data_IF_694493143582
#
_entry.id   IF_694493143582
#
_cell.length_a   1.000
_cell.length_b   1.000
_cell.length_c   1.000
_cell.angle_alpha   90.00
_cell.angle_beta   90.00
_cell.angle_gamma   90.00
#
_symmetry.space_group_name_H-M   'P 1'
#
loop_
_entity.id
_entity.type
_entity.pdbx_description
1 polymer ?
#
# COMPACT_ATOMS: atom_id res chain seq x y z
N UNK A 1 19.02 -53.60 -33.32
CA UNK A 1 19.96 -54.25 -32.48
C UNK A 1 19.20 -54.36 -31.12
N UNK A 2 19.28 -55.39 -31.04
CA UNK A 2 19.40 -55.40 -28.98
C UNK A 2 20.62 -55.24 -28.33
N UNK A 3 20.17 -54.26 -27.42
CA UNK A 3 20.94 -54.36 -26.25
C UNK A 3 21.04 -55.44 -25.47
N UNK A 4 22.54 -56.01 -25.23
CA UNK A 4 22.75 -57.24 -24.18
C UNK A 4 22.80 -56.58 -23.54
N UNK A 5 22.68 -57.25 -21.21
CA UNK A 5 22.77 -56.88 -20.50
C UNK A 5 24.59 -57.17 -20.21
N UNK A 6 25.63 -55.97 -19.73
CA UNK A 6 26.41 -56.23 -19.41
C UNK A 6 26.40 -56.81 -17.76
N UNK A 7 26.49 -58.71 -17.32
CA UNK A 7 26.70 -58.49 -15.64
C UNK A 7 28.20 -58.47 -15.67
N UNK A 8 28.40 -57.91 -14.42
CA UNK A 8 30.11 -57.52 -13.78
C UNK A 8 30.06 -58.32 -12.57
N UNK A 9 30.86 -59.43 -12.28
CA UNK A 9 31.23 -60.27 -11.39
C UNK A 9 32.49 -59.84 -10.47
N UNK A 10 32.31 -58.90 -9.41
CA UNK A 10 32.96 -58.55 -8.94
C UNK A 10 33.88 -59.52 -7.86
N UNK A 11 34.51 -60.21 -8.37
CA UNK A 11 35.63 -61.31 -6.89
C UNK A 11 36.07 -61.09 -5.82
N UNK A 12 36.20 -59.50 -5.70
CA UNK A 12 37.07 -59.06 -4.72
C UNK A 12 36.15 -58.30 -3.58
N UNK A 13 36.07 -58.76 -2.39
CA UNK A 13 35.18 -58.14 -0.96
C UNK A 13 35.27 -56.73 -1.35
N UNK A 14 37.13 -56.28 -1.29
CA UNK A 14 37.60 -55.40 -0.63
C UNK A 14 37.12 -54.21 -2.18
N UNK A 15 36.52 -54.58 -3.22
CA UNK A 15 36.13 -53.43 -4.47
C UNK A 15 35.32 -52.99 -3.58
N UNK A 16 34.32 -54.25 -3.43
CA UNK A 16 32.62 -54.14 -3.24
C UNK A 16 32.69 -52.86 -1.67
N UNK A 17 33.73 -53.30 -0.62
CA UNK A 17 33.64 -52.67 0.01
C UNK A 17 33.90 -50.88 -0.34
N UNK A 18 34.80 -50.77 -1.37
CA UNK A 18 35.78 -49.42 -2.03
C UNK A 18 34.19 -48.76 -2.15
N UNK A 19 33.80 -49.28 -3.31
CA UNK A 19 32.43 -49.12 -3.83
C UNK A 19 31.24 -48.78 -3.18
N UNK A 20 30.92 -49.37 -1.79
CA UNK A 20 29.66 -49.22 -1.05
C UNK A 20 30.21 -47.90 -0.07
N UNK A 21 31.78 -47.90 0.36
CA UNK A 21 32.17 -46.47 0.75
C UNK A 21 32.10 -45.38 0.20
N UNK A 22 32.32 -45.28 -1.37
CA UNK A 22 31.97 -44.27 -2.10
C UNK A 22 30.79 -43.66 -2.15
N UNK A 23 29.56 -44.83 -2.52
CA UNK A 23 28.69 -44.05 -2.36
C UNK A 23 28.04 -43.70 -1.31
N UNK A 24 28.02 -44.04 -0.11
CA UNK A 24 28.02 -43.49 1.47
C UNK A 24 28.74 -42.27 1.55
N UNK A 25 29.74 -42.19 1.27
CA UNK A 25 30.58 -40.38 0.90
C UNK A 25 29.62 -39.69 -0.43
N UNK A 26 28.80 -39.98 -1.31
CA UNK A 26 28.17 -39.43 -2.10
C UNK A 26 27.16 -38.86 -1.82
N UNK A 27 26.15 -39.71 -1.39
CA UNK A 27 24.82 -39.80 -0.19
C UNK A 27 25.35 -38.78 0.65
N UNK A 28 26.40 -38.93 1.21
CA UNK A 28 26.49 -38.10 2.57
C UNK A 28 26.83 -37.07 2.33
N UNK A 29 27.86 -36.54 1.46
CA UNK A 29 28.31 -35.02 0.66
C UNK A 29 26.66 -34.38 -0.08
N UNK A 30 25.64 -35.02 -0.49
CA UNK A 30 24.60 -34.86 -1.46
C UNK A 30 23.88 -34.35 -0.21
N UNK A 31 23.92 -35.08 0.77
CA UNK A 31 22.62 -34.49 1.94
C UNK A 31 23.02 -33.62 2.72
N UNK A 32 24.37 -33.16 2.63
CA UNK A 32 25.38 -31.85 2.91
C UNK A 32 24.74 -30.66 2.65
N UNK A 33 24.86 -30.74 1.53
CA UNK A 33 24.50 -29.73 0.78
C UNK A 33 23.20 -29.53 0.44
N UNK A 34 22.26 -30.49 0.57
CA UNK A 34 20.80 -30.24 0.52
C UNK A 34 20.40 -29.86 2.08
N UNK A 35 20.99 -29.81 2.63
CA UNK A 35 20.40 -29.56 4.36
C UNK A 35 20.95 -28.30 4.73
N UNK A 36 22.16 -27.56 3.69
CA UNK A 36 22.60 -26.01 4.02
C UNK A 36 21.68 -25.33 2.55
N UNK A 37 20.73 -26.01 1.62
CA UNK A 37 19.94 -24.98 1.39
C UNK A 37 18.73 -25.30 2.06
N UNK A 38 18.16 -26.04 2.76
CA UNK A 38 17.26 -25.93 3.50
C UNK A 38 17.07 -25.36 5.16
N UNK A 39 18.20 -24.35 5.00
CA UNK A 39 18.08 -23.78 6.12
C UNK A 39 17.30 -22.93 5.81
N UNK A 40 15.91 -22.59 6.00
CA UNK A 40 15.15 -21.04 5.69
C UNK A 40 15.71 -19.92 5.60
N UNK A 41 15.59 -19.21 4.75
CA UNK A 41 16.19 -17.89 4.61
C UNK A 41 15.47 -16.77 5.79
N UNK A 42 14.06 -17.20 5.89
CA UNK A 42 13.13 -16.97 7.29
C UNK A 42 13.19 -17.21 8.35
N UNK A 43 14.39 -18.18 9.09
CA UNK A 43 14.40 -18.53 10.08
C UNK A 43 15.11 -17.68 11.27
N UNK A 44 14.48 -17.40 12.23
CA UNK A 44 14.88 -16.47 13.35
C UNK A 44 14.44 -15.34 13.18
N UNK A 45 14.15 -14.49 11.72
CA UNK A 45 13.87 -13.40 11.54
C UNK A 45 12.23 -12.88 12.04
N UNK A 46 12.06 -11.59 12.56
CA UNK A 46 11.11 -11.29 13.23
C UNK A 46 10.13 -10.36 12.40
N UNK A 47 9.13 -10.88 12.03
CA UNK A 47 8.25 -10.42 10.88
C UNK A 47 7.34 -9.63 11.49
N UNK A 48 6.41 -8.26 11.41
CA UNK A 48 5.85 -7.68 12.50
C UNK A 48 4.55 -7.78 11.26
N UNK A 49 3.09 -8.28 11.48
CA UNK A 49 2.02 -8.17 10.40
C UNK A 49 1.09 -7.39 11.23
N UNK A 50 0.75 -6.39 10.65
CA UNK A 50 -0.43 -5.09 10.75
C UNK A 50 -1.85 -5.62 10.21
N UNK A 51 -2.73 -6.10 10.49
CA UNK A 51 -4.25 -5.83 10.28
C UNK A 51 -4.72 -4.74 10.43
N UNK A 52 -4.86 -4.03 9.43
CA UNK A 52 -5.10 -2.79 9.03
C UNK A 52 -6.75 -2.10 9.57
N UNK A 53 -7.45 -1.21 10.34
CA UNK A 53 -8.61 -0.49 10.87
C UNK A 53 -8.35 -2.07 12.07
N UNK A 54 -9.75 -1.63 12.87
CA UNK A 54 -10.06 -2.67 14.09
C UNK A 54 -11.11 -1.74 15.27
N UNK A 55 -11.75 -2.52 15.68
CA UNK A 55 -12.65 -1.34 16.80
C UNK A 55 -13.93 -0.84 16.40
N UNK A 56 -13.76 0.45 16.53
CA UNK A 56 -14.40 1.48 16.11
C UNK A 56 -14.12 1.88 14.69
N UNK A 57 -13.13 1.27 14.06
CA UNK A 57 -12.56 1.69 12.49
C UNK A 57 -12.64 0.94 11.62
N UNK A 58 -14.01 0.70 11.14
CA UNK A 58 -14.51 -0.54 10.63
C UNK A 58 -13.43 -0.51 9.44
N UNK A 59 -12.75 0.06 8.82
CA UNK A 59 -11.94 0.22 6.95
C UNK A 59 -13.31 0.53 6.12
N UNK A 60 -13.30 0.31 4.84
CA UNK A 60 -13.66 0.30 3.98
C UNK A 60 -15.34 -0.51 4.44
N UNK A 61 -16.52 -0.61 4.03
CA UNK A 61 -17.24 -1.29 4.00
C UNK A 61 -18.69 -1.22 3.07
N UNK A 62 -19.13 -2.69 2.37
CA UNK A 62 -19.51 -2.84 1.16
C UNK A 62 -20.59 -4.24 1.48
N UNK A 63 -21.76 -4.42 1.33
CA UNK A 63 -22.62 -5.35 1.49
C UNK A 63 -22.70 -6.04 2.65
N UNK A 64 -22.16 -5.79 3.82
CA UNK A 64 -21.89 -6.15 4.97
C UNK A 64 -20.98 -6.57 5.28
N UNK A 65 -19.99 -6.72 4.44
CA UNK A 65 -18.34 -6.67 4.48
C UNK A 65 -17.43 -5.39 4.81
N UNK A 66 -16.62 -6.17 6.25
CA UNK A 66 -15.72 -4.86 6.44
C UNK A 66 -14.38 -5.03 6.29
N UNK A 67 -13.89 -3.78 6.33
CA UNK A 67 -12.17 -4.19 5.65
C UNK A 67 -11.26 -4.90 6.78
N UNK A 68 -11.79 -4.48 8.31
CA UNK A 68 -10.96 -5.18 9.65
C UNK A 68 -11.26 -5.95 9.82
N UNK A 69 -12.27 -7.28 9.34
CA UNK A 69 -12.72 -8.80 9.12
C UNK A 69 -11.79 -9.50 8.82
N UNK A 70 -11.96 -8.85 6.90
CA UNK A 70 -10.52 -9.35 5.85
C UNK A 70 -9.59 -9.07 6.37
N UNK A 71 -8.87 -7.84 6.81
CA UNK A 71 -7.36 -7.83 7.04
C UNK A 71 -6.91 -9.17 8.50
N UNK A 72 -7.92 -8.99 9.36
CA UNK A 72 -7.35 -9.80 10.07
C UNK A 72 -7.60 -11.30 9.78
N UNK A 73 -8.26 -11.86 9.32
CA UNK A 73 -8.58 -13.28 8.76
C UNK A 73 -7.41 -13.71 7.97
N UNK A 74 -7.09 -12.79 7.08
CA UNK A 74 -5.76 -12.79 6.10
C UNK A 74 -4.50 -12.43 7.03
N UNK A 75 -4.50 -11.82 7.63
CA UNK A 75 -3.10 -11.44 8.73
C UNK A 75 -2.81 -13.16 9.61
N UNK A 76 -4.01 -13.22 10.07
CA UNK A 76 -3.82 -14.42 10.63
C UNK A 76 -3.45 -15.99 10.42
N UNK A 77 -3.61 -15.72 8.58
CA UNK A 77 -3.39 -16.93 8.00
C UNK A 77 -1.94 -16.51 7.87
N UNK A 78 -1.45 -15.56 7.41
CA UNK A 78 -0.23 -15.07 6.87
C UNK A 78 0.43 -15.28 8.30
N UNK A 79 0.61 -15.25 9.35
CA UNK A 79 1.13 -15.69 10.76
C UNK A 79 1.53 -16.49 10.48
N UNK A 80 0.93 -17.90 10.26
CA UNK A 80 0.42 -19.55 10.60
C UNK A 80 1.60 -19.78 9.33
N UNK A 81 1.43 -18.70 8.20
CA UNK A 81 2.56 -19.48 6.60
C UNK A 81 3.64 -18.96 7.40
N UNK A 82 4.35 -17.86 8.16
CA UNK A 82 5.71 -17.13 8.06
C UNK A 82 6.09 -17.89 9.09
N UNK A 83 5.43 -18.17 10.28
CA UNK A 83 5.62 -19.13 11.40
C UNK A 83 6.37 -20.45 10.72
N UNK A 84 5.38 -21.29 10.16
CA UNK A 84 5.81 -22.66 9.30
C UNK A 84 6.89 -22.93 8.56
N UNK A 85 6.97 -21.06 7.97
CA UNK A 85 8.45 -21.04 7.55
C UNK A 85 10.13 -20.75 8.48
N UNK A 86 9.61 -20.45 9.85
CA UNK A 86 10.75 -20.32 10.90
C UNK A 86 11.16 -18.97 11.64
N UNK A 87 9.61 -17.88 10.79
CA UNK A 87 10.15 -16.90 11.52
C UNK A 87 9.11 -16.63 12.97
N UNK A 88 9.66 -15.53 13.66
CA UNK A 88 8.99 -15.30 14.88
C UNK A 88 8.09 -14.47 14.36
N UNK A 89 6.57 -14.71 14.11
CA UNK A 89 5.80 -13.65 13.66
C UNK A 89 4.99 -12.90 14.89
N UNK A 90 4.46 -11.64 14.67
CA UNK A 90 3.95 -10.76 15.75
C UNK A 90 2.78 -10.11 14.86
N UNK A 91 1.89 -10.33 15.46
CA UNK A 91 0.63 -9.41 15.19
C UNK A 91 0.39 -8.09 15.85
N UNK A 92 0.47 -7.10 15.35
CA UNK A 92 -0.20 -5.69 16.19
C UNK A 92 -1.58 -5.84 17.15
N UNK A 93 -2.47 -6.89 16.18
CA UNK A 93 -3.71 -7.22 16.56
C UNK A 93 -3.96 -8.75 16.19
N UNK A 94 -4.58 -9.69 17.33
CA UNK A 94 -5.32 -10.90 16.79
C UNK A 94 -6.70 -10.99 17.26
N UNK A 95 -7.67 -9.95 17.44
CA UNK A 95 -8.52 -9.66 17.66
C UNK A 95 -9.44 -8.45 16.63
N UNK A 96 -10.38 -7.77 17.11
CA UNK A 96 -11.05 -7.01 16.76
C UNK A 96 -11.02 -6.10 17.93
N UNK A 97 -10.43 -5.00 18.41
CA UNK A 97 -9.79 -4.53 19.31
C UNK A 97 -9.28 -2.83 18.70
N UNK A 98 -9.91 -1.92 19.26
CA UNK A 98 -8.70 -0.54 19.32
C UNK A 98 -7.80 -0.67 20.18
N UNK A 99 -6.47 0.10 19.67
CA UNK A 99 -5.14 0.08 20.22
C UNK A 99 -5.16 1.10 21.64
N UNK A 100 -6.37 2.33 21.32
CA UNK A 100 -6.59 3.65 22.00
C UNK A 100 -7.63 3.98 22.52
N UNK A 101 -8.14 3.92 24.07
CA UNK A 101 -9.03 4.46 24.64
C UNK A 101 -10.40 4.47 24.10
N UNK A 102 -11.13 3.00 23.86
CA UNK A 102 -12.42 2.72 23.05
C UNK A 102 -13.71 4.23 23.25
N UNK A 103 -13.55 4.54 22.57
CA UNK A 103 -14.63 5.87 22.53
C UNK A 103 -14.59 7.55 23.34
N UNK A 104 -13.05 7.14 23.91
CA UNK A 104 -13.00 8.69 24.79
C UNK A 104 -12.60 9.28 24.14
N UNK A 105 -11.84 9.03 22.96
CA UNK A 105 -10.73 10.07 22.13
C UNK A 105 -10.75 9.96 20.51
N UNK A 106 -11.06 11.08 19.91
CA UNK A 106 -11.56 11.02 18.81
C UNK A 106 -10.46 12.04 17.44
N UNK A 107 -10.54 11.82 16.54
CA UNK A 107 -9.69 12.91 15.59
C UNK A 107 -8.08 12.52 15.42
N UNK A 108 -7.63 13.66 15.13
CA UNK A 108 -5.98 13.66 15.03
C UNK A 108 -5.38 12.25 15.91
N UNK A 109 -5.53 13.14 16.94
CA UNK A 109 -4.75 12.62 18.03
C UNK A 109 -4.95 11.19 18.45
N UNK A 110 -6.25 10.63 18.22
CA UNK A 110 -6.92 9.06 18.45
C UNK A 110 -5.98 8.69 17.46
N UNK A 111 -6.13 8.65 16.04
CA UNK A 111 -5.51 7.94 15.38
C UNK A 111 -3.89 7.94 14.99
N UNK A 112 -3.44 9.08 14.92
CA UNK A 112 -1.86 9.23 15.24
C UNK A 112 -1.29 8.37 16.55
N UNK A 113 -2.39 8.33 17.40
CA UNK A 113 -2.15 7.24 18.81
C UNK A 113 -1.77 5.76 18.52
N UNK A 114 -2.64 5.81 18.07
CA UNK A 114 -3.13 4.07 17.45
C UNK A 114 -2.37 3.67 16.56
N UNK A 115 -2.15 4.65 15.28
CA UNK A 115 -0.84 4.00 14.18
C UNK A 115 0.25 4.17 14.75
N UNK A 116 0.58 5.14 15.77
CA UNK A 116 2.07 4.81 16.38
C UNK A 116 2.21 3.57 17.80
N UNK A 117 1.04 3.00 17.87
CA UNK A 117 0.80 2.00 18.83
C UNK A 117 1.40 0.79 17.70
N UNK A 118 0.72 0.91 16.53
CA UNK A 118 1.12 -0.58 15.63
C UNK A 118 2.64 -0.45 15.18
N UNK A 119 3.26 0.76 14.58
CA UNK A 119 5.05 1.31 14.50
C UNK A 119 5.41 0.68 15.77
N UNK A 120 5.28 1.01 17.08
CA UNK A 120 5.87 0.82 18.03
C UNK A 120 6.41 -0.82 18.20
N UNK A 121 5.16 -1.75 18.10
CA UNK A 121 5.35 -2.78 18.43
C UNK A 121 6.16 -3.32 17.05
N UNK A 122 6.26 -2.70 16.41
CA UNK A 122 7.84 -3.49 15.42
C UNK A 122 8.94 -2.74 15.70
N UNK A 123 9.02 -1.74 15.97
CA UNK A 123 10.19 -1.07 16.88
C UNK A 123 10.88 -1.84 18.15
N UNK A 124 10.15 -2.07 18.94
CA UNK A 124 10.41 -2.28 19.90
C UNK A 124 10.46 -4.11 19.93
N UNK A 125 10.02 -4.80 19.11
CA UNK A 125 10.32 -6.29 18.93
C UNK A 125 11.67 -6.19 18.08
N UNK A 126 12.36 -5.34 17.62
CA UNK A 126 13.01 -5.17 16.29
C UNK A 126 13.01 -6.02 15.45
N UNK A 127 11.64 -5.61 14.64
CA UNK A 127 11.18 -5.98 13.42
C UNK A 127 12.07 -6.28 12.28
N UNK A 128 12.72 -7.27 11.34
CA UNK A 128 13.26 -7.02 10.79
C UNK A 128 12.70 -6.64 8.94
N UNK A 129 11.05 -7.13 9.39
CA UNK A 129 10.10 -6.33 7.84
C UNK A 129 8.75 -6.25 8.85
N UNK A 130 8.07 -5.16 8.49
CA UNK A 130 6.20 -4.80 8.72
C UNK A 130 5.81 -4.74 7.71
N UNK A 131 4.65 -5.65 7.47
CA UNK A 131 3.73 -6.08 6.83
C UNK A 131 2.26 -5.56 7.02
N UNK A 132 1.17 -3.89 6.76
CA UNK A 132 0.13 -3.83 6.81
C UNK A 132 -0.63 -4.74 5.74
N UNK A 133 -1.94 -5.28 6.09
CA UNK A 133 -2.52 -5.83 5.48
C UNK A 133 -3.81 -4.82 5.34
N UNK A 134 -4.30 -4.54 4.20
CA UNK A 134 -6.16 -4.21 3.43
C UNK A 134 -6.89 -4.50 2.87
N UNK A 135 -7.81 -3.85 1.99
CA UNK A 135 -8.80 -4.03 1.71
C UNK A 135 -9.34 -3.12 0.58
N UNK A 136 -8.79 -2.46 -0.79
CA UNK A 136 -8.90 -1.32 -1.47
C UNK A 136 -11.08 -1.33 -1.40
N UNK A 137 -11.02 0.83 -1.54
CA UNK A 137 -11.79 0.54 -2.27
C UNK A 137 -12.23 1.36 -2.96
N UNK A 138 -13.38 1.77 -4.00
CA UNK A 138 -13.43 2.80 -4.41
C UNK A 138 -15.06 2.99 -4.70
N UNK A 139 -15.67 4.12 -5.05
CA UNK A 139 -16.94 4.57 -5.17
C UNK A 139 -17.61 3.81 -6.34
N UNK A 140 -16.53 3.81 -7.61
CA UNK A 140 -16.97 2.62 -8.83
C UNK A 140 -17.02 1.23 -8.51
N UNK A 141 -17.64 0.48 -8.77
CA UNK A 141 -17.63 -0.74 -8.82
C UNK A 141 -16.87 -1.90 -9.68
N UNK A 142 -16.48 -1.58 -10.47
CA UNK A 142 -15.58 -2.10 -11.82
C UNK A 142 -14.03 -1.99 -11.58
N UNK A 143 -13.23 -1.28 -10.40
CA UNK A 143 -11.88 -1.55 -10.05
C UNK A 143 -11.81 -2.74 -9.43
N UNK A 144 -10.22 -3.66 -9.76
CA UNK A 144 -10.10 -4.94 -9.08
C UNK A 144 -8.35 -4.85 -9.00
N UNK A 145 -8.11 -6.24 -8.58
CA UNK A 145 -6.93 -6.46 -8.52
C UNK A 145 -5.77 -6.38 -7.03
N UNK A 146 -4.65 -6.48 -6.97
CA UNK A 146 -4.55 -6.87 -5.36
C UNK A 146 -2.98 -5.45 -5.79
N UNK A 147 -3.07 -4.65 -4.78
CA UNK A 147 -2.26 -3.39 -4.97
C UNK A 147 -0.76 -3.83 -3.84
N UNK A 148 0.39 -3.19 -4.00
CA UNK A 148 1.29 -2.82 -2.96
C UNK A 148 2.22 -1.99 -2.36
N UNK A 149 2.33 -1.35 -1.15
CA UNK A 149 2.72 0.24 -1.43
C UNK A 149 3.94 0.08 -0.75
N UNK A 150 5.04 0.95 -1.08
CA UNK A 150 5.97 1.60 -0.02
C UNK A 150 6.46 2.62 0.00
N UNK A 151 7.39 2.84 1.06
CA UNK A 151 7.33 4.46 1.57
C UNK A 151 8.92 4.71 0.00
N UNK A 152 8.37 6.26 -0.66
CA UNK A 152 9.28 6.48 -1.84
C UNK A 152 10.93 6.52 -1.45
N UNK A 153 11.62 6.87 -0.29
CA UNK A 153 12.65 6.92 0.16
C UNK A 153 13.64 5.51 0.46
N UNK A 154 12.79 4.13 0.29
CA UNK A 154 13.11 2.76 1.03
C UNK A 154 13.51 2.37 -0.02
N UNK A 155 14.67 1.59 -0.49
CA UNK A 155 14.88 1.20 -1.59
C UNK A 155 14.29 -0.64 -0.94
N UNK A 156 15.03 -0.98 0.19
CA UNK A 156 14.47 -2.35 0.80
C UNK A 156 12.93 -2.68 0.68
N UNK A 157 12.25 -1.23 1.47
CA UNK A 157 10.75 -1.20 0.95
C UNK A 157 10.14 -1.48 -0.23
N UNK A 158 10.62 -0.55 -1.48
CA UNK A 158 10.49 -0.77 -2.49
C UNK A 158 11.27 -2.75 -3.12
N UNK A 159 11.92 -3.01 -3.11
CA UNK A 159 12.42 -4.53 -3.07
C UNK A 159 11.59 -5.33 -3.00
N UNK A 160 10.93 -5.25 -1.29
CA UNK A 160 9.79 -6.19 -0.85
C UNK A 160 8.50 -5.86 -1.27
N UNK A 161 8.02 -4.64 -1.61
CA UNK A 161 7.30 -4.79 -2.29
C UNK A 161 6.97 -5.20 -3.61
N UNK A 162 7.77 -5.27 -4.56
CA UNK A 162 8.18 -5.98 -6.02
C UNK A 162 8.13 -7.03 -5.93
N UNK A 163 8.89 -8.01 -5.32
CA UNK A 163 8.58 -8.87 -4.71
C UNK A 163 7.42 -10.03 -4.17
N UNK A 164 6.41 -9.12 -3.42
CA UNK A 164 5.21 -10.09 -2.57
C UNK A 164 4.62 -9.49 -3.80
N UNK A 165 4.17 -8.66 -4.67
CA UNK A 165 3.51 -8.13 -5.61
C UNK A 165 3.66 -8.91 -6.82
N UNK A 166 4.54 -9.61 -7.17
CA UNK A 166 5.14 -10.84 -7.94
C UNK A 166 4.30 -11.97 -8.17
N UNK A 167 4.13 -12.22 -6.57
CA UNK A 167 3.05 -13.61 -6.13
C UNK A 167 1.94 -13.24 -5.77
N UNK A 168 1.40 -12.42 -5.40
CA UNK A 168 -0.09 -11.13 -5.63
C UNK A 168 -0.36 -11.79 -6.96
N UNK A 169 0.32 -11.24 -8.23
CA UNK A 169 -0.55 -11.66 -9.25
C UNK A 169 -0.42 -12.98 -10.10
N UNK A 170 -0.05 -13.86 -9.28
CA UNK A 170 0.05 -15.33 -10.03
C UNK A 170 -1.01 -16.02 -8.79
N UNK A 171 -1.61 -15.53 -7.68
CA UNK A 171 -3.38 -15.35 -7.46
C UNK A 171 -4.38 -15.08 -8.24
N UNK A 172 -4.17 -13.53 -9.00
CA UNK A 172 -4.96 -13.04 -9.67
C UNK A 172 -3.96 -12.77 -11.12
N UNK A 173 -4.49 -13.56 -11.99
CA UNK A 173 -3.23 -13.79 -13.55
C UNK A 173 -3.95 -12.25 -14.00
N UNK A 174 -5.30 -12.38 -13.82
CA UNK A 174 -5.37 -10.80 -14.97
C UNK A 174 -5.26 -9.54 -13.87
N UNK A 175 -4.91 -9.51 -12.61
CA UNK A 175 -4.22 -8.21 -12.26
C UNK A 175 -3.33 -7.47 -13.22
N UNK A 176 -3.55 -6.10 -13.19
CA UNK A 176 -2.44 -5.26 -14.15
C UNK A 176 -1.86 -4.47 -13.51
N UNK A 177 -2.46 -4.36 -12.19
CA UNK A 177 -1.72 -3.44 -11.03
C UNK A 177 -0.56 -3.30 -10.68
N UNK A 178 0.72 -2.84 -10.36
CA UNK A 178 2.30 -2.95 -10.10
C UNK A 178 2.40 -2.57 -8.27
N UNK A 179 3.26 -2.85 -7.69
CA UNK A 179 4.01 -1.75 -6.69
C UNK A 179 4.52 -0.35 -7.09
N UNK A 180 4.13 0.51 -6.26
CA UNK A 180 3.62 1.65 -5.91
C UNK A 180 4.49 2.48 -5.10
N UNK A 181 5.10 3.45 -4.64
CA UNK A 181 5.36 4.27 -4.06
C UNK A 181 4.11 4.72 -3.17
N UNK A 182 3.97 5.37 -1.94
CA UNK A 182 3.17 5.90 -1.61
C UNK A 182 3.33 6.91 -0.07
N UNK A 183 2.35 7.53 0.47
CA UNK A 183 2.72 8.92 1.78
C UNK A 183 2.15 8.24 2.38
N UNK A 184 1.85 6.77 3.26
CA UNK A 184 0.78 6.27 3.77
C UNK A 184 1.85 6.80 5.26
N UNK A 185 1.39 6.83 6.68
CA UNK A 185 1.50 6.93 7.69
C UNK A 185 2.67 6.04 8.43
N UNK A 186 1.94 4.86 8.31
CA UNK A 186 2.77 3.45 8.74
C UNK A 186 3.97 3.34 8.22
N UNK A 187 4.13 3.53 6.97
CA UNK A 187 5.25 3.17 5.84
C UNK A 187 6.48 4.00 6.11
N UNK A 188 5.85 5.56 6.37
CA UNK A 188 6.76 6.66 6.28
C UNK A 188 6.85 6.48 7.75
N UNK A 189 6.52 5.99 9.06
CA UNK A 189 7.27 5.96 10.36
C UNK A 189 7.81 4.93 10.23
N UNK A 190 7.92 3.42 9.97
CA UNK A 190 8.72 2.58 10.27
C UNK A 190 9.93 2.67 9.51
N UNK A 191 10.82 2.16 10.68
CA UNK A 191 12.21 2.24 10.84
C UNK A 191 12.86 1.44 10.15
N UNK A 192 12.21 -0.15 9.76
CA UNK A 192 12.41 -1.17 9.22
C UNK A 192 11.57 -0.85 7.60
N UNK A 193 11.97 -1.90 6.42
CA UNK A 193 11.53 -2.13 5.30
C UNK A 193 10.17 -2.45 6.02
N UNK A 194 9.19 -1.88 5.10
CA UNK A 194 7.74 -1.39 5.05
C UNK A 194 6.91 -1.82 3.80
N UNK A 195 5.62 -2.42 4.19
CA UNK A 195 4.75 -2.20 3.25
C UNK A 195 3.37 -1.94 3.76
N UNK A 196 2.36 -1.94 2.83
CA UNK A 196 0.64 -1.79 3.07
C UNK A 196 0.59 -3.22 1.68
N UNK A 197 -0.06 -4.50 1.67
CA UNK A 197 -0.91 -4.66 0.94
C UNK A 197 -2.14 -4.86 1.01
N UNK A 198 -2.47 -4.20 0.16
CA UNK A 198 -4.01 -3.96 -0.89
C UNK A 198 -4.61 -5.32 -0.93
N UNK A 199 -5.18 -6.33 -0.41
CA UNK A 199 -5.45 -7.79 -0.99
C UNK A 199 -6.70 -7.65 -2.01
N UNK A 200 -7.42 -6.34 -2.55
CA UNK A 200 -8.34 -6.45 -3.64
C UNK A 200 -9.43 -5.45 -2.92
N UNK A 201 -10.52 -5.37 -4.25
CA UNK A 201 -11.41 -4.43 -4.16
C UNK A 201 -13.02 -5.18 -3.37
N UNK A 202 -13.05 -4.27 -1.83
CA UNK A 202 -14.37 -4.55 -1.25
C UNK A 202 -15.66 -3.82 -2.26
N UNK A 203 -15.60 -2.69 -2.52
CA UNK A 203 -16.49 -2.05 -3.52
C UNK A 203 -17.00 -2.72 -4.87
N UNK A 204 -15.64 -4.19 -5.16
CA UNK A 204 -15.92 -4.60 -6.87
C UNK A 204 -16.83 -6.00 -6.04
N UNK A 205 -18.24 -6.71 -6.65
CA UNK A 205 -18.52 -8.20 -6.79
C UNK A 205 -18.26 -9.05 -7.35
N UNK A 206 -16.67 -8.92 -7.47
CA UNK A 206 -16.20 -10.58 -8.58
C UNK A 206 -15.28 -10.15 -6.85
N UNK A 207 -14.89 -9.17 -6.52
CA UNK A 207 -13.40 -9.23 -5.03
C UNK A 207 -13.88 -9.68 -4.36
N UNK A 208 -15.26 -9.26 -4.22
CA UNK A 208 -16.12 -9.50 -2.58
C UNK A 208 -16.16 -11.20 -2.66
N UNK A 209 -16.89 -11.45 -3.89
CA UNK A 209 -16.32 -13.13 -3.94
C UNK A 209 -15.06 -13.79 -3.77
N UNK A 210 -14.32 -12.99 -3.90
CA UNK A 210 -12.88 -13.76 -3.99
C UNK A 210 -12.88 -13.58 -1.84
N UNK A 211 -12.49 -12.29 -1.74
CA UNK A 211 -12.30 -11.50 -0.06
C UNK A 211 -13.22 -12.64 0.83
N UNK A 212 -14.29 -13.04 0.61
CA UNK A 212 -15.11 -14.08 0.67
C UNK A 212 -14.99 -15.67 1.06
N UNK A 213 -14.50 -15.84 -0.02
CA UNK A 213 -13.55 -17.06 0.14
C UNK A 213 -12.48 -17.31 1.05
N UNK A 214 -12.15 -18.36 1.90
CA UNK A 214 -11.30 -18.71 2.71
C UNK A 214 -10.02 -19.49 1.89
N UNK A 215 -10.29 -19.90 0.25
CA UNK A 215 -9.62 -20.31 -0.29
C UNK A 215 -8.62 -19.21 -0.85
N UNK A 216 -9.17 -18.25 -0.98
CA UNK A 216 -8.60 -17.04 -1.38
C UNK A 216 -7.95 -16.13 -0.24
N UNK A 217 -8.37 -16.52 0.24
CA UNK A 217 -7.80 -15.56 1.45
C UNK A 217 -6.38 -16.84 2.26
N UNK A 218 -6.54 -17.93 1.84
CA UNK A 218 -5.27 -18.76 1.97
C UNK A 218 -4.17 -18.57 0.99
N UNK A 219 -4.70 -18.44 -0.12
CA UNK A 219 -3.76 -17.91 -1.39
C UNK A 219 -2.65 -16.56 -1.47
N UNK A 220 -4.03 -15.72 -0.97
CA UNK A 220 -3.36 -14.41 -0.71
C UNK A 220 -2.63 -14.70 0.26
N UNK A 221 -2.56 -15.35 1.30
CA UNK A 221 -1.47 -15.34 2.65
C UNK A 221 -0.51 -15.90 2.27
N UNK A 222 -0.45 -17.03 1.43
CA UNK A 222 0.70 -17.91 1.32
C UNK A 222 1.73 -16.85 0.24
N UNK A 223 1.15 -16.37 -0.72
CA UNK A 223 1.81 -15.80 -2.28
C UNK A 223 2.09 -14.53 -1.24
N UNK A 224 1.80 -13.61 -0.20
CA UNK A 224 2.85 -12.77 0.69
C UNK A 224 3.88 -13.37 1.67
N UNK A 225 3.56 -14.91 1.85
CA UNK A 225 4.60 -15.29 3.02
C UNK A 225 5.54 -15.95 1.81
N UNK A 226 5.50 -16.10 0.89
CA UNK A 226 6.21 -16.11 -0.33
C UNK A 226 7.22 -15.71 -0.90
N UNK A 227 6.61 -14.29 -1.33
CA UNK A 227 7.27 -12.69 -1.47
C UNK A 227 7.90 -12.73 -0.35
N UNK A 228 7.75 -12.58 0.91
CA UNK A 228 8.89 -12.85 2.38
C UNK A 228 9.94 -13.59 2.16
N UNK A 229 9.58 -14.73 1.90
CA UNK A 229 10.71 -15.68 1.56
C UNK A 229 11.65 -15.33 0.35
N UNK A 230 10.81 -15.06 -0.65
CA UNK A 230 11.93 -14.33 -1.35
C UNK A 230 13.04 -13.07 -1.60
N UNK A 231 11.96 -12.56 -0.94
CA UNK A 231 12.72 -11.36 -0.51
C UNK A 231 14.08 -11.53 0.26
N UNK A 232 14.21 -12.62 1.48
CA UNK A 232 15.15 -12.91 2.04
C UNK A 232 16.27 -13.89 1.26
N UNK A 233 15.31 -14.67 0.53
CA UNK A 233 16.22 -15.55 0.09
C UNK A 233 17.65 -14.27 -1.75
N UNK A 234 16.61 -13.73 -1.72
CA UNK A 234 17.24 -12.38 -2.88
C UNK A 234 18.18 -11.41 -1.70
N UNK A 235 18.16 -10.91 -0.27
CA UNK A 235 18.35 -9.78 0.15
C UNK A 235 18.98 -10.63 1.71
N UNK A 236 19.38 -11.44 1.85
CA UNK A 236 20.12 -12.34 2.94
C UNK A 236 20.33 -11.16 4.33
N UNK A 237 20.79 -10.39 4.17
CA UNK A 237 20.99 -9.19 5.22
C UNK A 237 20.30 -7.97 4.71
N UNK A 238 19.06 -7.88 4.41
CA UNK A 238 18.63 -6.77 3.68
C UNK A 238 18.75 -6.46 2.66
N UNK A 239 18.19 -5.22 1.32
CA UNK A 239 18.83 -4.39 1.10
C UNK A 239 19.61 -3.04 1.46
N UNK A 240 21.12 -2.87 0.82
CA UNK A 240 21.48 -1.48 1.49
C UNK A 240 21.43 -0.26 0.93
N UNK A 241 20.66 0.33 1.34
CA UNK A 241 20.48 2.31 0.37
C UNK A 241 21.50 2.63 0.41
N UNK A 242 21.90 2.45 -1.32
CA UNK A 242 22.86 3.36 -1.74
C UNK A 242 22.41 3.16 -3.59
N UNK A 243 20.84 3.07 -3.84
CA UNK A 243 20.40 3.37 -5.54
C UNK A 243 19.30 4.51 -4.88
N UNK A 244 19.11 5.17 -6.00
CA UNK A 244 18.12 6.49 -6.34
C UNK A 244 16.82 6.23 -6.33
N UNK A 245 16.21 7.66 -5.49
CA UNK A 245 14.57 7.36 -5.19
C UNK A 245 13.85 7.01 -6.85
N UNK A 246 12.79 6.79 -6.65
CA UNK A 246 11.88 6.37 -8.09
C UNK A 246 11.55 7.55 -8.23
N UNK A 247 11.28 7.95 -10.15
CA UNK A 247 11.37 8.85 -10.84
C UNK A 247 10.09 9.42 -10.23
N UNK A 248 9.82 10.78 -9.62
CA UNK A 248 8.54 11.62 -9.29
C UNK A 248 7.52 11.86 -10.21
N UNK A 249 6.34 11.46 -9.73
CA UNK A 249 5.11 11.89 -10.17
C UNK A 249 4.81 13.21 -9.75
N UNK A 250 5.25 13.99 -10.57
CA UNK A 250 5.27 15.65 -10.81
C UNK A 250 4.04 15.85 -11.25
N UNK A 251 3.21 17.03 -10.97
CA UNK A 251 2.31 17.74 -11.88
C UNK A 251 2.84 18.31 -13.20
N UNK A 252 2.18 18.22 -14.34
CA UNK A 252 2.61 18.34 -15.26
C UNK A 252 2.93 20.11 -15.56
N UNK A 253 3.72 20.63 -16.50
CA UNK A 253 3.66 21.97 -16.88
C UNK A 253 2.39 23.04 -16.42
N UNK A 254 2.77 23.93 -16.18
CA UNK A 254 1.53 25.17 -15.51
C UNK A 254 1.73 26.09 -16.99
N UNK A 255 0.48 25.96 -17.31
CA UNK A 255 0.06 26.71 -18.65
C UNK A 255 -0.28 28.19 -18.44
N UNK A 256 -0.32 29.13 -19.45
CA UNK A 256 -0.53 30.63 -19.24
C UNK A 256 -1.65 30.77 -19.30
N UNK A 257 -3.11 30.34 -19.95
CA UNK A 257 -4.29 30.06 -20.51
C UNK A 257 -5.15 29.32 -20.21
N UNK A 258 -4.29 28.01 -19.53
CA UNK A 258 -5.79 26.82 -19.01
C UNK A 258 -4.69 26.49 -17.42
N UNK A 259 -5.61 26.15 -16.26
CA UNK A 259 -5.43 25.38 -15.21
C UNK A 259 -5.77 24.69 -15.52
N UNK A 260 -4.68 22.65 -14.98
CA UNK A 260 -5.49 21.83 -15.57
C UNK A 260 -5.62 21.29 -14.11
N UNK A 261 -6.92 20.23 -13.82
CA UNK A 261 -7.72 19.85 -12.74
C UNK A 261 -7.55 18.33 -12.86
N UNK A 262 -6.66 17.19 -11.71
CA UNK A 262 -6.52 16.03 -11.98
C UNK A 262 -7.61 15.24 -11.62
N UNK A 263 -8.23 14.27 -12.47
CA UNK A 263 -9.02 13.32 -11.71
C UNK A 263 -8.92 12.05 -12.54
N UNK A 264 -9.38 11.09 -11.78
CA UNK A 264 -8.95 9.65 -12.38
C UNK A 264 -9.39 9.08 -13.27
N UNK A 265 -8.45 8.34 -13.47
CA UNK A 265 -9.16 7.23 -15.45
C UNK A 265 -10.04 6.60 -15.40
N UNK A 266 -10.28 5.66 -16.41
CA UNK A 266 -11.43 4.82 -16.49
C UNK A 266 -11.42 3.31 -15.30
N UNK A 267 -9.79 3.37 -14.66
CA UNK A 267 -9.47 2.06 -14.42
C UNK A 267 -9.32 2.68 -12.57
N UNK A 268 -9.13 3.84 -12.12
CA UNK A 268 -8.87 3.99 -10.97
C UNK A 268 -7.42 3.37 -10.21
N UNK A 269 -6.53 4.02 -11.43
CA UNK A 269 -4.56 3.05 -11.07
C UNK A 269 -4.26 4.57 -11.20
N UNK A 270 -4.59 5.91 -11.84
CA UNK A 270 -3.23 6.90 -12.33
C UNK A 270 -4.37 8.02 -11.84
N UNK A 271 -3.81 9.61 -11.90
CA UNK A 271 -4.07 10.68 -12.45
C UNK A 271 -4.17 11.26 -13.45
N UNK A 272 -4.82 11.85 -14.41
CA UNK A 272 -5.32 12.44 -15.52
C UNK A 272 -5.65 13.81 -15.37
N UNK A 273 -4.52 15.10 -16.18
CA UNK A 273 -5.06 16.41 -15.96
C UNK A 273 -6.11 16.44 -17.28
N UNK A 274 -7.12 17.23 -16.73
CA UNK A 274 -8.04 17.80 -17.55
C UNK A 274 -7.94 19.18 -17.58
N UNK A 275 -7.90 20.49 -18.59
CA UNK A 275 -7.95 21.34 -18.84
C UNK A 275 -8.91 21.73 -18.94
N UNK A 276 -8.84 22.88 -18.09
CA UNK A 276 -9.63 24.44 -17.89
C UNK A 276 -9.61 25.72 -18.56
N UNK A 277 -10.61 26.39 -19.28
CA UNK A 277 -10.05 27.66 -20.12
C UNK A 277 -10.23 28.27 -18.50
N UNK A 278 -8.96 29.56 -19.08
CA UNK A 278 -9.08 30.83 -18.04
C UNK A 278 -10.10 31.87 -18.73
N UNK A 279 -11.17 32.22 -17.81
CA UNK A 279 -11.60 33.39 -18.02
C UNK A 279 -11.16 34.58 -17.62
N UNK A 280 -10.05 35.44 -18.71
CA UNK A 280 -9.10 36.28 -18.45
C UNK A 280 -9.92 37.46 -17.47
N UNK A 281 -10.70 37.82 -18.41
CA UNK A 281 -11.58 39.00 -18.17
C UNK A 281 -12.29 39.05 -16.81
N UNK A 282 -12.24 37.92 -16.03
CA UNK A 282 -12.94 37.78 -14.43
C UNK A 282 -11.67 36.82 -13.56
N UNK A 283 -10.21 36.11 -13.67
CA UNK A 283 -9.66 35.75 -13.44
C UNK A 283 -8.53 37.01 -13.28
N UNK A 284 -7.68 37.85 -13.91
CA UNK A 284 -7.36 39.10 -13.79
C UNK A 284 -7.96 40.22 -12.38
N UNK A 285 -9.17 40.15 -12.05
CA UNK A 285 -9.35 40.52 -10.62
C UNK A 285 -9.83 39.59 -9.58
N UNK A 286 -9.68 38.34 -9.77
CA UNK A 286 -9.57 37.90 -8.72
C UNK A 286 -8.28 37.65 -7.80
N UNK A 287 -8.33 37.79 -6.73
CA UNK A 287 -7.03 37.61 -5.49
C UNK A 287 -7.20 35.90 -5.50
N UNK A 288 -5.94 36.02 -4.72
CA UNK A 288 -5.35 34.01 -4.64
C UNK A 288 -5.99 33.38 -4.13
N UNK A 289 -6.44 33.79 -2.95
CA UNK A 289 -7.65 32.79 -2.14
C UNK A 289 -9.51 32.87 -3.42
N UNK A 290 -9.66 33.39 -3.98
CA UNK A 290 -10.15 33.27 -4.82
C UNK A 290 -10.40 32.99 -6.11
N UNK A 291 -8.76 32.90 -6.51
CA UNK A 291 -8.68 31.91 -7.47
C UNK A 291 -8.50 30.76 -7.13
N UNK A 292 -8.44 30.02 -5.63
CA UNK A 292 -7.85 28.89 -5.09
C UNK A 292 -9.64 28.32 -5.31
N UNK A 293 -10.31 28.88 -4.60
CA UNK A 293 -11.35 28.76 -4.42
C UNK A 293 -12.23 28.22 -5.86
N UNK A 294 -12.07 28.93 -6.47
CA UNK A 294 -12.34 28.97 -8.17
C UNK A 294 -12.09 27.42 -8.12
N UNK A 295 -11.13 27.07 -8.41
CA UNK A 295 -9.90 26.25 -8.87
C UNK A 295 -10.61 24.95 -8.26
N UNK A 296 -11.25 25.09 -6.51
CA UNK A 296 -11.39 23.75 -6.08
C UNK A 296 -13.14 23.64 -5.40
N UNK A 297 -13.45 24.44 -6.47
CA UNK A 297 -15.32 24.72 -6.78
C UNK A 297 -15.03 23.46 -7.70
N UNK A 298 -14.55 23.45 -8.92
CA UNK A 298 -14.58 22.79 -9.86
C UNK A 298 -13.93 21.55 -9.95
N UNK A 299 -13.17 21.16 -8.96
CA UNK A 299 -12.67 19.95 -8.89
C UNK A 299 -13.46 19.44 -8.18
N UNK A 300 -14.40 19.73 -7.27
CA UNK A 300 -15.37 18.90 -6.46
C UNK A 300 -16.79 18.53 -7.48
N UNK A 301 -16.90 20.02 -8.78
CA UNK A 301 -18.20 19.49 -9.56
C UNK A 301 -17.54 18.11 -10.44
N UNK A 302 -16.41 17.93 -10.52
CA UNK A 302 -16.05 16.77 -11.02
C UNK A 302 -15.40 16.87 -12.81
N UNK A 303 -15.18 16.07 -13.16
CA UNK A 303 -14.88 16.49 -14.58
C UNK A 303 -15.29 16.74 -15.74
N UNK A 304 -15.25 16.96 -16.88
CA UNK A 304 -16.23 17.36 -18.16
C UNK A 304 -16.28 16.07 -19.05
N UNK A 305 -14.85 15.10 -19.31
CA UNK A 305 -14.82 14.27 -19.99
C UNK A 305 -15.52 13.22 -19.24
N UNK A 306 -16.61 12.41 -20.15
CA UNK A 306 -16.96 10.87 -18.86
C UNK A 306 -15.87 9.86 -19.04
N UNK A 307 -14.94 10.13 -19.38
CA UNK A 307 -13.26 9.00 -19.15
C UNK A 307 -12.75 9.29 -18.00
N UNK A 308 -13.01 10.30 -17.41
CA UNK A 308 -12.41 10.85 -16.32
C UNK A 308 -13.54 10.34 -15.03
N UNK A 309 -12.82 10.52 -13.69
CA UNK A 309 -13.93 9.65 -12.50
C UNK A 309 -12.98 10.61 -11.45
N UNK A 310 -14.38 11.33 -10.74
CA UNK A 310 -14.24 12.08 -9.09
C UNK A 310 -13.35 11.31 -8.31
N UNK A 311 -12.26 12.39 -8.06
CA UNK A 311 -11.66 12.09 -6.72
C UNK A 311 -12.19 12.41 -5.41
N UNK A 312 -12.70 13.34 -5.15
CA UNK A 312 -13.35 13.94 -4.14
C UNK A 312 -15.01 13.66 -4.41
N UNK A 313 -15.73 13.40 -3.26
CA UNK A 313 -17.51 13.20 -3.67
C UNK A 313 -17.97 14.42 -3.93
N UNK A 314 -18.63 14.46 -5.23
CA UNK A 314 -19.31 15.80 -5.37
C UNK A 314 -19.99 16.43 -4.29
N UNK A 315 -20.85 15.88 -3.36
CA UNK A 315 -21.68 16.26 -1.91
C UNK A 315 -20.60 16.99 -0.96
N UNK A 316 -19.32 16.61 -0.78
CA UNK A 316 -18.40 17.48 -0.60
C UNK A 316 -18.44 19.19 -0.28
N UNK A 317 -18.44 19.89 0.85
CA UNK A 317 -18.44 20.98 0.91
C UNK A 317 -17.20 21.84 0.96
N UNK A 318 -16.91 23.17 -0.21
CA UNK A 318 -15.79 23.93 0.55
C UNK A 318 -15.97 24.98 1.30
N UNK A 319 -15.55 25.17 2.61
CA UNK A 319 -15.86 25.62 3.81
C UNK A 319 -15.01 27.19 3.87
N UNK A 320 -13.98 27.00 3.23
CA UNK A 320 -13.17 27.98 3.24
C UNK A 320 -11.67 27.86 2.60
N UNK A 321 -11.13 28.56 1.40
CA UNK A 321 -9.67 28.68 0.89
C UNK A 321 -9.29 30.32 1.53
N UNK A 322 -8.23 30.18 2.02
CA UNK A 322 -7.10 31.06 2.13
C UNK A 322 -5.70 30.82 1.81
N UNK A 323 -4.77 31.83 1.36
CA UNK A 323 -3.70 31.62 0.55
C UNK A 323 -2.42 32.96 1.48
N UNK A 324 -1.22 32.13 1.83
CA UNK A 324 -0.53 33.52 2.81
C UNK A 324 0.95 32.60 2.13
N UNK A 325 1.62 33.11 1.65
CA UNK A 325 3.11 33.05 1.62
C UNK A 325 3.53 31.84 0.72
N UNK A 326 2.48 31.34 -0.17
CA UNK A 326 2.77 30.13 -0.96
C UNK A 326 2.22 28.92 -0.93
N UNK A 327 1.60 28.96 0.41
CA UNK A 327 0.50 28.39 1.13
C UNK A 327 -1.20 28.34 0.58
N UNK A 328 -1.55 27.23 0.47
CA UNK A 328 -3.33 27.28 0.21
C UNK A 328 -3.41 26.53 1.63
N UNK A 329 -4.33 26.76 2.26
CA UNK A 329 -4.99 26.19 3.34
C UNK A 329 -6.39 26.12 2.97
N UNK A 330 -7.09 25.52 2.56
CA UNK A 330 -8.42 24.68 2.01
C UNK A 330 -9.10 23.60 3.50
N UNK A 331 -10.25 24.56 3.61
CA UNK A 331 -11.49 23.48 4.54
C UNK A 331 -12.64 23.23 3.58
N UNK A 332 -12.43 21.82 4.40
CA UNK A 332 -13.72 21.12 3.22
C UNK A 332 -15.07 20.86 4.98
N UNK A 333 -15.81 20.49 4.47
CA UNK A 333 -17.06 19.59 4.92
C UNK A 333 -16.69 18.48 5.86
N UNK A 334 -17.02 18.03 6.79
CA UNK A 334 -16.45 16.31 7.04
C UNK A 334 -17.32 15.60 6.08
N UNK A 335 -18.18 15.48 5.05
CA UNK A 335 -18.48 14.90 3.64
C UNK A 335 -17.83 14.49 3.00
N UNK A 336 -16.93 14.88 2.99
CA UNK A 336 -15.48 14.80 2.23
C UNK A 336 -14.54 13.27 2.67
N UNK A 337 -14.90 13.03 4.02
CA UNK A 337 -14.54 11.91 4.93
C UNK A 337 -15.14 10.99 5.14
N UNK A 338 -16.72 11.77 5.18
CA UNK A 338 -17.80 10.76 5.90
C UNK A 338 -19.15 10.17 4.82
N UNK A 339 -18.58 10.71 3.77
CA UNK A 339 -19.15 9.98 1.86
C UNK A 339 -17.66 9.22 1.24
N UNK A 340 -16.87 9.49 1.73
CA UNK A 340 -15.33 8.68 1.54
C UNK A 340 -15.90 6.79 1.12
N UNK A 341 -15.44 6.20 -0.12
CA UNK A 341 -15.39 4.95 0.16
C UNK A 341 -14.63 4.16 1.13
N UNK A 342 -13.34 4.60 1.57
CA UNK A 342 -12.49 4.03 2.62
C UNK A 342 -11.36 3.29 1.31
N UNK A 343 -10.41 2.68 1.22
CA UNK A 343 -9.01 2.38 0.81
C UNK A 343 -8.05 3.33 0.65
N UNK A 344 -6.86 2.72 0.58
CA UNK A 344 -5.60 3.41 0.87
C UNK A 344 -5.15 3.99 -0.66
N UNK A 345 -5.43 3.73 -1.72
CA UNK A 345 -5.66 4.12 -3.18
C UNK A 345 -6.16 5.18 -3.70
N UNK A 346 -7.70 5.41 -2.89
CA UNK A 346 -8.34 6.16 -3.32
C UNK A 346 -8.29 7.66 -2.78
N UNK A 347 -7.53 7.57 -0.95
CA UNK A 347 -7.28 8.84 -0.48
C UNK A 347 -5.96 9.05 -0.49
N UNK A 348 -4.47 8.63 -1.24
CA UNK A 348 -3.72 9.00 -2.31
C UNK A 348 -4.50 10.06 -3.25
N UNK A 349 -4.87 9.39 -3.99
CA UNK A 349 -5.87 9.74 -5.54
C UNK A 349 -6.23 10.98 -5.38
N UNK A 350 -7.00 11.03 -3.76
CA UNK A 350 -7.80 12.32 -3.93
C UNK A 350 -6.97 13.35 -3.03
N UNK A 351 -5.62 13.24 -2.43
CA UNK A 351 -4.86 14.16 -1.96
C UNK A 351 -4.25 14.39 -3.01
N UNK A 352 -3.56 13.96 -3.47
CA UNK A 352 -2.53 13.92 -4.56
C UNK A 352 -3.42 15.21 -5.98
N UNK A 353 -5.24 14.90 -6.27
CA UNK A 353 -5.83 15.59 -7.21
C UNK A 353 -5.85 16.53 -6.21
N UNK A 354 -6.10 17.01 -5.74
CA UNK A 354 -6.41 18.81 -4.67
C UNK A 354 -4.49 19.28 -4.90
N UNK A 355 -4.04 18.32 -3.71
CA UNK A 355 -2.21 19.29 -4.48
C UNK A 355 -2.13 19.48 -5.85
N UNK A 356 -2.05 18.64 -6.59
CA UNK A 356 -1.35 19.09 -8.14
C UNK A 356 -2.82 19.75 -9.01
N UNK A 357 -4.15 20.18 -8.60
CA UNK A 357 -4.67 20.86 -9.37
C UNK A 357 -4.22 22.35 -8.53
N UNK A 358 -3.97 22.62 -7.14
CA UNK A 358 -3.67 23.42 -6.29
C UNK A 358 -2.60 24.14 -6.82
N UNK A 359 -1.31 23.44 -7.29
CA UNK A 359 -0.17 23.93 -7.59
C UNK A 359 0.02 24.25 -9.19
N UNK A 360 -0.96 24.16 -9.95
CA UNK A 360 -1.34 24.49 -10.98
C UNK A 360 -1.32 26.17 -10.77
N UNK A 361 -1.90 26.99 -9.55
CA UNK A 361 -2.18 28.28 -9.79
C UNK A 361 -1.00 28.74 -9.13
N UNK A 362 -0.46 29.97 -10.37
CA UNK A 362 0.71 30.89 -10.17
C UNK A 362 0.53 31.48 -8.44
N UNK A 363 1.86 31.18 -7.89
CA UNK A 363 1.94 31.64 -6.64
C UNK A 363 0.94 30.81 -5.39
N UNK A 364 0.92 29.24 -5.76
CA UNK A 364 0.95 28.31 -4.89
C UNK A 364 1.56 27.26 -4.83
N UNK A 365 2.60 27.07 -3.93
CA UNK A 365 3.62 26.26 -3.62
C UNK A 365 3.04 24.77 -3.10
N UNK A 366 2.28 25.23 -2.09
CA UNK A 366 2.14 24.40 -1.02
C UNK A 366 1.10 23.91 -0.63
N UNK A 367 0.34 23.11 0.03
CA UNK A 367 -1.54 23.25 0.30
C UNK A 367 -1.58 22.27 1.60
N UNK A 368 -2.43 22.59 2.63
CA UNK A 368 -2.76 22.36 3.65
C UNK A 368 -4.66 22.05 3.70
N UNK A 369 -4.71 20.91 4.21
CA UNK A 369 -5.94 20.21 4.24
C UNK A 369 -6.44 20.05 5.42
N UNK A 370 -7.53 21.07 5.47
CA UNK A 370 -8.51 20.82 6.66
C UNK A 370 -10.42 20.49 6.46
N UNK A 371 -10.51 19.75 8.20
CA UNK A 371 -11.93 19.19 7.68
C UNK A 371 -12.66 20.22 8.75
N UNK A 372 -13.56 20.76 8.80
CA UNK A 372 -14.84 21.60 9.66
C UNK A 372 -13.51 22.32 9.85
N UNK A 373 -13.06 22.95 9.92
CA UNK A 373 -10.99 23.51 10.48
C UNK A 373 -10.94 22.80 11.57
N UNK A 374 -10.72 21.94 11.37
CA UNK A 374 -9.98 20.59 12.67
C UNK A 374 -8.81 20.00 11.35
N UNK A 375 -7.89 20.21 12.23
CA UNK A 375 -6.51 19.89 10.80
C UNK A 375 -5.96 18.37 11.14
N UNK A 376 -5.72 17.42 10.33
CA UNK A 376 -5.05 16.46 10.76
C UNK A 376 -5.67 15.04 11.03
N UNK A 377 -6.59 15.13 10.95
CA UNK A 377 -7.46 13.58 10.37
C UNK A 377 -7.34 13.04 9.36
N UNK A 378 -7.43 12.30 8.82
CA UNK A 378 -7.41 11.62 7.09
C UNK A 378 -8.63 11.32 6.76
N UNK A 379 -8.57 11.27 5.70
CA UNK A 379 -9.89 11.16 4.72
C UNK A 379 -10.09 9.79 4.32
N UNK A 380 -9.33 8.69 4.30
CA UNK A 380 -9.80 7.43 4.51
C UNK A 380 -8.88 6.50 5.75
N UNK A 381 -7.67 6.85 6.24
CA UNK A 381 -7.59 6.15 7.49
C UNK A 381 -5.72 6.52 7.39
N UNK A 382 -4.97 6.39 6.19
CA UNK A 382 -4.39 5.91 6.07
C UNK A 382 -3.12 6.98 5.73
N UNK A 383 -3.44 8.20 5.25
CA UNK A 383 -2.96 9.89 4.88
C UNK A 383 -3.16 10.62 6.07
N UNK A 384 -2.72 10.49 7.34
CA UNK A 384 -2.87 11.98 7.90
C UNK A 384 -2.80 13.26 7.36
N UNK A 385 -4.02 14.42 7.64
CA UNK A 385 -3.54 15.44 7.30
C UNK A 385 -2.87 16.32 7.93
N UNK A 386 -1.99 16.11 8.36
CA UNK A 386 -1.47 16.80 9.87
C UNK A 386 0.07 17.87 9.37
N UNK A 387 0.59 17.78 7.96
CA UNK A 387 1.59 18.41 7.44
C UNK A 387 0.96 19.36 6.21
N UNK A 388 1.61 20.30 6.06
CA UNK A 388 1.37 21.02 4.23
C UNK A 388 2.32 19.89 3.62
N UNK A 389 1.41 19.92 2.33
CA UNK A 389 1.85 18.99 0.92
C UNK A 389 2.52 19.93 0.30
N UNK A 390 2.96 19.14 -0.69
CA UNK A 390 3.99 19.58 -1.66
C UNK A 390 4.24 18.82 -3.14
N UNK A 391 4.37 19.65 -4.39
CA UNK A 391 4.26 19.18 -5.76
C UNK A 391 5.43 18.27 -5.87
N UNK A 392 6.42 18.07 -4.98
CA UNK A 392 7.79 17.47 -5.49
C UNK A 392 8.21 16.20 -4.13
N UNK A 393 7.80 16.15 -3.25
CA UNK A 393 8.31 15.63 -2.03
C UNK A 393 7.26 15.03 -1.28
N UNK A 394 5.60 15.09 -1.73
CA UNK A 394 4.37 14.64 -0.39
C UNK A 394 3.92 13.51 -1.43
N UNK A 395 4.27 12.99 -2.65
CA UNK A 395 3.21 12.80 -3.73
C UNK A 395 4.04 11.35 -4.19
#
# INVERSE_FOLDING_TARGET
>A
MSIRPIILIICRPWILAGIISLIILFIGAGSLKLTSAFSSSLKDKVIVIDPGHGGADPGAQNSGLKEKDINLDISLRLGKVLESKGCKVILTREVDMDFFLPGFVKGRMAKRAELNTRIKIATENNADLFISVHANSFPQRNSYGMETYYHLKSSAGKALAEIIHEKLTQVQPDNKRIAKAGDYYIINQAEMPSVIVEVGFISNPRERKLLLSEDYRNLVADAIGTGVEHYFQAFPQGVQDNSPTAGQEGPPTISENTYKLYFSNENLDSLVPEDRQINQSVWTKLNLSQKASLVMSELIQGPLSSKLTPTIAPTTKLLSVTTQNGLATIDFSKDIRDDFPGGASGEDMAIKSIIWSMTQIPGITSVRILVNGEFGDSIGGHILLDRTFNSQLDV
#
